data_IF_944243299851
#
_entry.id   IF_944243299851
#
_cell.length_a   1.000
_cell.length_b   1.000
_cell.length_c   1.000
_cell.angle_alpha   90.00
_cell.angle_beta   90.00
_cell.angle_gamma   90.00
#
_symmetry.space_group_name_H-M   'P 1'
#
loop_
_entity.id
_entity.type
_entity.pdbx_description
1 polymer ?
#
# COMPACT_ATOMS: atom_id res chain seq x y z
N UNK A 1 4.44 26.69 1.99
CA UNK A 1 2.72 26.29 2.08
C UNK A 1 2.86 24.78 2.71
N UNK A 2 3.06 24.42 3.64
CA UNK A 2 2.84 22.83 3.72
C UNK A 2 1.34 22.53 4.16
N UNK A 3 0.59 21.84 2.92
CA UNK A 3 -0.44 21.14 2.81
C UNK A 3 -0.20 20.28 3.94
N UNK A 4 -1.21 20.45 5.28
CA UNK A 4 -1.86 19.60 6.36
C UNK A 4 -2.65 18.07 5.56
N UNK A 5 -1.62 17.45 5.87
CA UNK A 5 -2.58 16.02 5.38
C UNK A 5 -3.51 15.29 6.58
N UNK A 6 -4.72 15.07 5.93
CA UNK A 6 -5.87 15.35 7.23
C UNK A 6 -5.55 13.80 7.63
N UNK A 7 -5.30 12.78 7.03
CA UNK A 7 -4.97 11.19 7.40
C UNK A 7 -3.94 10.98 8.15
N UNK A 8 -3.33 12.22 9.01
CA UNK A 8 -2.26 12.26 9.69
C UNK A 8 -2.44 12.35 11.50
N UNK A 9 -4.10 13.18 11.70
CA UNK A 9 -4.48 12.87 13.20
C UNK A 9 -4.70 11.56 14.01
N UNK A 10 -3.30 11.40 14.83
CA UNK A 10 -3.49 9.97 15.66
C UNK A 10 -2.57 8.84 15.93
N UNK A 11 -0.95 8.83 14.71
CA UNK A 11 -0.33 7.65 14.76
C UNK A 11 0.99 7.81 15.09
N UNK A 12 1.72 7.64 16.30
CA UNK A 12 2.99 7.52 16.58
C UNK A 12 3.66 6.47 15.48
N UNK A 13 3.57 5.64 14.91
CA UNK A 13 4.11 4.58 14.42
C UNK A 13 4.09 4.80 12.88
N UNK A 14 3.04 5.45 12.14
CA UNK A 14 2.75 5.46 10.80
C UNK A 14 3.03 7.14 10.29
N UNK A 15 3.61 7.30 9.32
CA UNK A 15 3.71 8.31 8.62
C UNK A 15 3.41 8.70 6.92
N UNK A 16 3.56 10.04 6.58
CA UNK A 16 3.07 9.82 5.02
C UNK A 16 3.90 10.38 4.51
N UNK A 17 5.64 9.75 3.55
CA UNK A 17 6.49 10.54 2.94
C UNK A 17 5.94 10.82 1.60
N UNK A 18 6.21 12.25 1.31
CA UNK A 18 5.86 12.35 -0.32
C UNK A 18 6.63 12.13 -1.27
N UNK A 19 7.91 11.69 -1.12
CA UNK A 19 8.90 11.57 -2.09
C UNK A 19 8.35 11.15 -3.32
N UNK A 20 7.89 9.95 -3.68
CA UNK A 20 7.53 9.51 -4.70
C UNK A 20 6.28 10.04 -5.42
N UNK A 21 5.33 10.99 -4.62
CA UNK A 21 4.25 11.30 -5.39
C UNK A 21 4.69 13.49 -5.72
N UNK A 22 5.83 13.89 -5.24
CA UNK A 22 6.66 14.85 -6.36
C UNK A 22 7.68 14.38 -7.27
N UNK A 23 8.07 13.17 -7.83
CA UNK A 23 8.60 12.61 -8.62
C UNK A 23 8.07 13.44 -9.80
N UNK A 24 8.58 13.92 -11.25
CA UNK A 24 8.59 14.28 -12.37
C UNK A 24 7.51 12.91 -13.36
N UNK A 25 8.40 11.95 -12.61
CA UNK A 25 7.70 10.65 -13.65
C UNK A 25 7.14 10.20 -12.53
N UNK A 26 6.89 8.88 -13.15
CA UNK A 26 6.00 7.37 -12.62
C UNK A 26 7.41 6.75 -11.96
N UNK A 27 7.35 6.46 -10.84
CA UNK A 27 8.29 5.65 -9.88
C UNK A 27 7.81 4.73 -9.70
N UNK A 28 8.53 3.26 -10.05
CA UNK A 28 8.56 1.85 -9.77
C UNK A 28 8.40 1.79 -8.67
N UNK A 29 7.91 0.46 -7.84
CA UNK A 29 8.14 0.19 -6.29
C UNK A 29 9.33 -0.13 -5.96
N UNK A 30 9.95 -0.67 -6.83
CA UNK A 30 11.37 -1.33 -6.69
C UNK A 30 12.46 0.11 -6.23
N UNK A 31 12.20 1.36 -7.01
CA UNK A 31 13.12 2.88 -6.66
C UNK A 31 12.89 3.55 -5.63
N UNK A 32 11.25 2.88 -5.02
CA UNK A 32 10.89 3.70 -4.39
C UNK A 32 11.48 3.09 -2.62
N UNK A 33 11.33 1.87 -2.65
CA UNK A 33 11.88 0.81 -1.40
C UNK A 33 13.77 0.92 -1.73
N UNK A 34 13.81 1.54 -2.53
CA UNK A 34 15.30 1.60 -2.44
C UNK A 34 16.03 2.91 -2.19
N UNK A 35 14.85 4.18 -2.27
CA UNK A 35 15.00 5.34 -1.77
C UNK A 35 15.22 5.31 0.06
N UNK A 36 14.19 4.46 0.15
CA UNK A 36 14.01 4.03 1.42
C UNK A 36 15.00 3.80 2.49
N UNK A 37 15.42 2.51 1.68
CA UNK A 37 16.62 1.78 2.04
C UNK A 37 17.92 2.42 2.01
N UNK A 38 17.89 3.35 1.14
CA UNK A 38 19.12 4.42 1.10
C UNK A 38 19.17 5.65 1.93
N UNK A 39 17.68 6.27 2.64
CA UNK A 39 17.64 7.29 3.51
C UNK A 39 18.14 6.67 4.41
N UNK A 40 17.42 5.36 5.42
CA UNK A 40 17.39 4.61 6.81
C UNK A 40 19.12 4.46 6.53
N UNK A 41 19.92 4.08 5.37
CA UNK A 41 21.20 3.69 5.29
C UNK A 41 22.23 4.90 5.79
N UNK A 42 21.87 6.04 5.32
CA UNK A 42 22.38 7.51 6.20
C UNK A 42 22.80 7.59 7.84
N UNK A 43 21.13 7.58 8.44
CA UNK A 43 21.08 7.58 9.32
C UNK A 43 20.08 6.22 9.98
N UNK A 44 21.44 4.88 10.42
CA UNK A 44 21.26 3.97 10.50
C UNK A 44 19.76 3.62 11.79
N UNK A 45 18.44 3.08 11.49
CA UNK A 45 18.28 2.61 12.52
C UNK A 45 18.53 1.31 13.29
N UNK A 46 18.64 0.98 14.73
CA UNK A 46 19.00 -0.03 15.25
C UNK A 46 17.70 -0.46 16.28
N UNK A 47 16.96 -1.50 15.93
CA UNK A 47 15.85 -2.13 16.45
C UNK A 47 16.88 -3.12 17.99
N UNK A 48 16.04 -3.00 18.97
CA UNK A 48 16.31 -4.03 20.12
C UNK A 48 16.07 -5.86 19.75
N UNK A 49 16.73 -6.33 19.77
CA UNK A 49 15.75 -7.59 20.02
C UNK A 49 15.38 -8.08 21.22
N UNK A 50 14.69 -9.44 21.61
CA UNK A 50 14.42 -9.64 22.80
C UNK A 50 15.93 -10.06 23.73
N UNK A 51 16.79 -10.17 23.37
CA UNK A 51 18.07 -10.43 23.97
C UNK A 51 19.16 -9.00 24.25
N UNK A 52 18.14 -8.07 23.75
CA UNK A 52 18.83 -6.16 24.01
C UNK A 52 20.36 -6.32 23.01
N UNK A 53 20.37 -6.95 22.08
CA UNK A 53 21.04 -6.67 21.08
C UNK A 53 20.56 -5.96 19.99
N UNK A 54 21.35 -5.04 19.05
CA UNK A 54 20.68 -3.96 18.00
C UNK A 54 20.88 -5.15 16.74
N UNK A 55 19.49 -5.11 16.51
CA UNK A 55 19.72 -5.80 15.08
C UNK A 55 19.21 -4.75 13.99
N UNK A 56 19.50 -4.54 12.71
CA UNK A 56 19.33 -3.49 11.70
C UNK A 56 17.99 -3.29 11.62
N UNK A 57 17.18 -2.88 11.61
CA UNK A 57 15.94 -2.27 10.34
C UNK A 57 16.01 -2.78 9.12
N UNK A 58 14.86 -3.35 8.57
CA UNK A 58 14.77 -3.61 7.30
C UNK A 58 13.46 -3.11 6.39
N UNK A 59 13.68 -2.33 5.37
CA UNK A 59 12.77 -2.14 4.61
C UNK A 59 11.74 -3.10 3.88
N UNK A 60 10.38 -2.67 4.42
CA UNK A 60 10.17 -4.41 3.96
C UNK A 60 8.23 -3.35 2.61
N UNK A 61 7.86 -3.76 1.86
CA UNK A 61 6.44 -3.56 1.29
C UNK A 61 5.44 -4.07 1.82
N UNK A 62 4.61 -3.22 2.37
CA UNK A 62 3.53 -3.30 3.08
C UNK A 62 2.62 -3.48 1.76
N UNK A 63 1.55 -4.50 2.09
CA UNK A 63 0.44 -4.81 1.04
C UNK A 63 -0.72 -5.33 0.78
N UNK A 64 -1.34 -5.85 0.41
CA UNK A 64 -3.00 -6.72 -0.08
C UNK A 64 -2.09 -7.50 -0.63
N UNK A 65 -3.47 -8.96 -0.46
CA UNK A 65 -3.20 -9.57 -1.61
C UNK A 65 -3.15 -9.52 -2.88
N UNK A 66 -3.81 -8.47 -3.58
CA UNK A 66 -4.22 -8.13 -4.56
C UNK A 66 -2.76 -7.68 -5.39
N UNK A 67 -1.81 -6.80 -4.63
CA UNK A 67 -0.91 -6.18 -4.82
C UNK A 67 0.14 -7.34 -5.36
N UNK A 68 0.28 -8.33 -4.23
CA UNK A 68 0.81 -9.64 -4.51
C UNK A 68 0.67 -10.65 -5.17
N UNK A 69 -0.73 -10.91 -5.73
CA UNK A 69 -0.78 -11.57 -6.97
C UNK A 69 -0.68 -10.89 -8.50
N UNK A 70 -0.71 -9.76 -8.14
CA UNK A 70 0.14 -8.95 -9.60
C UNK A 70 1.35 -8.72 -9.83
N UNK A 71 2.28 -9.99 -8.76
CA UNK A 71 3.67 -10.24 -8.82
C UNK A 71 3.84 -11.46 -10.33
N UNK A 72 2.71 -12.11 -10.23
CA UNK A 72 2.87 -13.12 -11.40
C UNK A 72 2.15 -12.34 -12.62
N UNK A 73 1.42 -11.60 -12.53
CA UNK A 73 0.61 -11.22 -13.91
C UNK A 73 1.90 -10.62 -14.87
N UNK A 74 2.04 -11.22 -16.27
CA UNK A 74 2.77 -10.85 -17.08
C UNK A 74 2.54 -9.55 -17.84
N UNK A 75 3.26 -8.66 -17.80
CA UNK A 75 3.63 -7.39 -18.57
C UNK A 75 3.11 -6.30 -17.56
N UNK A 76 2.54 -6.69 -15.97
CA UNK A 76 2.74 -5.41 -14.89
C UNK A 76 4.16 -5.46 -14.20
N UNK A 77 4.69 -6.25 -14.32
CA UNK A 77 6.45 -5.98 -13.60
C UNK A 77 7.17 -5.48 -14.57
N UNK A 78 8.03 -4.87 -14.49
CA UNK A 78 9.19 -5.10 -15.31
C UNK A 78 10.17 -6.54 -14.98
N UNK A 79 10.54 -6.95 -15.74
CA UNK A 79 11.36 -8.06 -15.96
C UNK A 79 12.78 -8.10 -14.56
N UNK A 80 12.81 -8.75 -13.87
CA UNK A 80 13.36 -8.63 -12.70
C UNK A 80 12.89 -7.53 -11.36
N UNK A 81 12.03 -6.56 -11.73
CA UNK A 81 12.17 -6.02 -9.94
C UNK A 81 11.07 -6.68 -9.58
N UNK A 82 10.42 -7.58 -9.78
CA UNK A 82 9.69 -8.14 -8.57
C UNK A 82 10.49 -9.56 -7.78
N UNK A 83 11.37 -9.66 -8.58
CA UNK A 83 12.30 -10.79 -7.43
C UNK A 83 14.08 -9.96 -6.95
N UNK A 84 14.21 -8.39 -7.42
CA UNK A 84 15.15 -7.33 -6.84
C UNK A 84 13.95 -7.44 -5.13
N UNK A 85 12.64 -6.99 -5.77
CA UNK A 85 12.18 -6.56 -4.11
C UNK A 85 11.95 -8.02 -3.04
N UNK A 86 11.53 -8.95 -3.35
CA UNK A 86 11.36 -9.89 -2.56
C UNK A 86 13.08 -10.19 -2.45
N UNK A 87 13.91 -10.17 -3.07
CA UNK A 87 15.47 -11.10 -2.53
C UNK A 87 16.05 -9.57 -1.75
N UNK A 88 15.42 -8.44 -1.82
CA UNK A 88 16.55 -7.35 -1.14
C UNK A 88 15.68 -6.57 -0.08
N UNK A 89 13.97 -6.74 -0.17
CA UNK A 89 13.23 -6.02 0.79
C UNK A 89 12.36 -7.31 1.60
N UNK A 90 12.13 -7.68 1.00
CA UNK A 90 10.36 -8.71 1.35
C UNK A 90 9.52 -7.92 1.24
N UNK A 91 8.38 -8.86 1.60
CA UNK A 91 7.09 -8.25 1.54
C UNK A 91 6.06 -8.23 2.86
N UNK A 92 5.35 -7.85 3.40
CA UNK A 92 4.60 -7.88 4.20
C UNK A 92 2.71 -8.28 3.78
N UNK A 93 2.50 -9.02 3.25
CA UNK A 93 1.02 -9.16 2.90
C UNK A 93 -0.17 -9.29 3.90
N UNK A 94 -0.93 -8.47 3.93
CA UNK A 94 -2.00 -8.38 4.73
C UNK A 94 -3.09 -9.59 4.10
N UNK A 95 -3.72 -10.68 4.43
CA UNK A 95 -4.02 -11.32 4.09
C UNK A 95 -6.03 -10.84 3.98
N UNK A 96 -6.98 -10.89 3.32
CA UNK A 96 -7.89 -10.58 3.37
C UNK A 96 -9.00 -12.16 3.44
N UNK A 97 -10.07 -12.29 4.20
CA UNK A 97 -10.88 -13.48 4.06
C UNK A 97 -11.05 -13.87 3.07
N UNK A 98 -10.98 -15.00 2.64
CA UNK A 98 -11.02 -15.66 1.19
C UNK A 98 -10.35 -16.04 0.20
N UNK A 99 -9.53 -15.06 0.17
CA UNK A 99 -8.17 -15.13 -0.40
C UNK A 99 -6.96 -16.37 -0.06
N UNK A 100 -6.38 -17.33 -0.74
CA UNK A 100 -5.82 -18.45 -0.78
C UNK A 100 -4.44 -18.29 -1.31
N UNK A 101 -3.48 -18.06 -0.69
CA UNK A 101 -1.95 -17.90 -1.50
C UNK A 101 -1.47 -19.00 -1.79
N UNK A 102 -1.66 -20.20 -1.12
CA UNK A 102 -1.27 -21.53 -1.53
C UNK A 102 -0.76 -21.78 -2.63
N UNK A 103 -1.94 -21.47 -4.15
CA UNK A 103 -1.47 -21.67 -5.23
C UNK A 103 -0.12 -21.15 -5.59
N UNK A 104 0.39 -19.40 -5.42
CA UNK A 104 1.14 -18.83 -5.15
C UNK A 104 2.82 -19.12 -4.57
N UNK A 105 2.47 -19.71 -3.49
CA UNK A 105 4.01 -19.79 -2.43
C UNK A 105 3.98 -20.99 -2.23
N UNK A 106 2.96 -21.88 -1.91
CA UNK A 106 3.05 -23.25 -1.58
C UNK A 106 3.32 -24.58 -2.70
N UNK A 107 2.40 -24.32 -4.05
CA UNK A 107 2.62 -25.38 -4.78
C UNK A 107 3.99 -25.43 -5.73
N UNK A 108 3.80 -26.84 -6.54
CA UNK A 108 4.97 -27.18 -6.77
C UNK A 108 5.33 -26.04 -8.37
N UNK A 109 6.18 -25.35 -8.51
CA UNK A 109 5.93 -24.70 -10.08
C UNK A 109 5.79 -22.87 -9.68
N UNK A 110 4.95 -22.78 -8.68
CA UNK A 110 4.70 -22.02 -8.37
C UNK A 110 5.06 -20.56 -8.65
N UNK A 111 4.83 -19.23 -9.23
CA UNK A 111 6.06 -18.75 -9.69
C UNK A 111 7.03 -17.65 -8.12
N UNK A 112 6.05 -17.38 -6.95
CA UNK A 112 6.46 -17.01 -5.55
C UNK A 112 7.44 -18.05 -5.07
N UNK A 113 6.64 -19.11 -5.09
CA UNK A 113 7.67 -20.39 -4.17
C UNK A 113 9.01 -20.45 -3.87
N UNK A 114 9.68 -20.06 -4.61
CA UNK A 114 11.22 -20.06 -4.21
C UNK A 114 11.54 -18.76 -3.25
N UNK A 115 10.99 -17.95 -3.03
CA UNK A 115 10.87 -16.49 -2.37
C UNK A 115 9.88 -16.77 -1.29
N UNK A 116 9.17 -17.71 -0.87
CA UNK A 116 8.24 -17.92 0.22
C UNK A 116 8.68 -17.73 1.64
N UNK A 117 9.93 -17.54 1.54
CA UNK A 117 10.30 -16.89 3.03
C UNK A 117 10.72 -15.17 3.45
N UNK A 118 10.95 -14.77 1.88
CA UNK A 118 10.84 -13.65 1.67
C UNK A 118 8.74 -13.05 1.60
N UNK A 119 8.08 -13.66 1.86
CA UNK A 119 7.27 -13.14 2.05
C UNK A 119 6.43 -13.14 3.88
N UNK A 120 6.10 -12.57 4.37
CA UNK A 120 5.06 -12.60 5.61
C UNK A 120 3.92 -12.49 4.94
N UNK A 121 3.03 -13.25 5.95
CA UNK A 121 1.77 -13.28 5.76
C UNK A 121 0.65 -12.97 6.89
N UNK A 122 0.33 -11.65 7.15
CA UNK A 122 -0.09 -10.87 8.30
C UNK A 122 -1.93 -11.79 7.79
N UNK A 123 -2.59 -12.34 8.76
CA UNK A 123 -4.01 -12.96 9.33
C UNK A 123 -4.62 -11.64 9.55
N UNK A 124 -5.69 -10.66 9.09
CA UNK A 124 -6.77 -10.04 9.98
C UNK A 124 -7.60 -10.75 10.27
N UNK A 125 -7.97 -10.39 11.69
CA UNK A 125 -9.15 -11.14 12.17
C UNK A 125 -10.56 -10.81 12.26
N UNK A 126 -10.53 -9.74 11.74
CA UNK A 126 -11.50 -8.87 11.62
C UNK A 126 -12.00 -8.60 9.85
N UNK A 127 -12.84 -8.95 9.35
CA UNK A 127 -13.14 -8.13 7.96
C UNK A 127 -13.47 -6.46 7.64
N UNK A 128 -12.31 -6.17 7.14
CA UNK A 128 -12.11 -5.07 6.68
C UNK A 128 -12.41 -4.64 4.87
N UNK A 129 -13.63 -5.07 4.44
CA UNK A 129 -13.98 -4.84 3.28
C UNK A 129 -13.96 -3.40 2.40
N UNK A 130 -13.67 -2.38 3.57
CA UNK A 130 -14.24 -0.67 2.49
C UNK A 130 -12.31 -0.51 1.74
N UNK A 131 -13.22 -0.74 0.58
CA UNK A 131 -12.47 -0.57 -0.66
C UNK A 131 -12.75 1.70 -1.34
N UNK A 132 -11.46 1.98 -2.02
CA UNK A 132 -11.18 3.31 -1.79
C UNK A 132 -12.45 3.18 -3.10
N UNK A 133 -12.59 2.35 -3.84
CA UNK A 133 -13.57 2.45 -5.05
C UNK A 133 -15.21 2.37 -4.54
N UNK A 134 -15.62 2.16 -3.41
CA UNK A 134 -16.71 1.88 -2.68
C UNK A 134 -16.58 3.12 -2.59
N UNK A 135 -15.91 3.87 -1.61
CA UNK A 135 -16.26 5.19 -1.14
C UNK A 135 -16.16 5.93 -1.96
N UNK A 136 -15.63 5.91 -3.25
CA UNK A 136 -15.66 6.98 -3.89
C UNK A 136 -17.44 6.95 -4.79
N UNK A 137 -18.15 5.94 -5.12
CA UNK A 137 -19.21 5.83 -5.53
C UNK A 137 -20.43 5.93 -4.34
N UNK A 138 -19.82 5.90 -3.05
CA UNK A 138 -21.36 6.18 -2.13
C UNK A 138 -21.00 8.03 -2.11
N UNK A 139 -19.51 8.60 -2.15
CA UNK A 139 -19.70 9.73 -2.19
C UNK A 139 -20.18 10.16 -3.52
N UNK A 140 -20.07 10.26 -4.96
CA UNK A 140 -20.99 10.26 -5.56
C UNK A 140 -22.57 10.19 -5.63
N UNK A 141 -22.79 9.46 -4.58
CA UNK A 141 -24.06 9.39 -4.73
C UNK A 141 -25.28 10.50 -3.58
N UNK A 142 -24.15 10.72 -3.15
CA UNK A 142 -24.13 11.74 -2.03
C UNK A 142 -24.70 10.93 -0.46
N UNK A 143 -24.03 9.81 -0.52
CA UNK A 143 -24.35 8.76 0.70
C UNK A 143 -23.01 9.30 1.53
N UNK A 144 -23.61 9.09 3.22
CA UNK A 144 -22.15 9.51 4.50
C UNK A 144 -21.31 8.18 3.87
N UNK A 145 -20.39 8.51 4.30
CA UNK A 145 -19.07 7.44 4.54
C UNK A 145 -18.41 7.86 5.85
N UNK A 146 -19.27 8.34 6.75
CA UNK A 146 -19.09 8.43 8.01
C UNK A 146 -18.51 7.16 8.67
N UNK A 147 -17.70 7.31 9.82
CA UNK A 147 -17.34 6.10 10.60
C UNK A 147 -16.25 4.91 9.59
N UNK A 148 -16.22 4.99 8.51
CA UNK A 148 -15.36 4.23 6.66
C UNK A 148 -13.94 4.93 7.17
N UNK A 149 -14.45 6.39 6.93
CA UNK A 149 -13.13 7.25 7.22
C UNK A 149 -13.03 8.11 8.02
N UNK A 150 -11.82 8.46 8.24
CA UNK A 150 -11.69 9.77 9.34
C UNK A 150 -12.66 11.09 9.11
N UNK A 151 -12.86 11.95 9.89
CA UNK A 151 -14.23 12.78 9.68
C UNK A 151 -13.33 14.02 9.61
N UNK A 152 -11.30 14.42 9.23
CA UNK A 152 -10.61 15.15 9.20
C UNK A 152 -10.19 15.09 7.42
N UNK A 153 -10.59 13.58 6.81
CA UNK A 153 -10.51 13.26 5.51
C UNK A 153 -11.83 13.79 5.16
N UNK A 154 -12.69 13.35 5.31
CA UNK A 154 -14.69 13.56 4.87
C UNK A 154 -14.31 14.96 4.66
N UNK A 155 -14.05 16.06 5.87
CA UNK A 155 -14.23 17.94 5.79
C UNK A 155 -12.78 17.85 4.41
N UNK A 156 -12.19 17.40 4.39
CA UNK A 156 -10.98 17.81 3.19
C UNK A 156 -11.82 17.39 2.08
N UNK A 157 -12.17 16.72 1.68
CA UNK A 157 -13.21 15.77 1.04
C UNK A 157 -14.24 17.17 0.18
N UNK A 158 -15.21 16.94 1.05
CA UNK A 158 -16.06 18.65 1.12
C UNK A 158 -15.33 19.59 0.30
N UNK A 159 -14.47 19.91 1.21
CA UNK A 159 -13.79 21.66 1.48
C UNK A 159 -12.84 21.65 -0.44
N UNK A 160 -12.51 20.44 -0.71
CA UNK A 160 -11.66 20.65 -2.32
C UNK A 160 -12.73 19.98 -3.00
N UNK A 161 -14.09 19.75 -2.74
CA UNK A 161 -14.95 19.17 -3.97
C UNK A 161 -14.51 18.16 -4.47
N UNK A 162 -13.83 17.23 -3.94
CA UNK A 162 -13.31 16.15 -4.69
C UNK A 162 -14.23 14.66 -4.64
N UNK A 163 -14.78 14.40 -6.03
CA UNK A 163 -15.08 13.46 -5.86
C UNK A 163 -16.74 13.61 -6.23
N UNK A 164 -16.73 14.84 -6.56
CA UNK A 164 -18.14 15.56 -7.21
C UNK A 164 -18.38 14.60 -8.64
N UNK A 165 -19.59 14.48 -8.88
CA UNK A 165 -19.84 14.48 -10.34
C UNK A 165 -19.63 16.02 -11.28
N UNK A 166 -18.44 15.86 -12.07
CA UNK A 166 -18.16 16.65 -13.20
C UNK A 166 -19.81 16.89 -14.12
N UNK A 167 -20.39 18.24 -14.06
CA UNK A 167 -21.27 18.60 -14.82
C UNK A 167 -21.18 18.51 -16.74
N UNK A 168 -20.03 17.64 -17.12
CA UNK A 168 -19.49 16.99 -17.86
C UNK A 168 -19.72 15.92 -18.70
N UNK A 169 -20.29 14.73 -17.50
CA UNK A 169 -20.83 13.50 -17.44
C UNK A 169 -22.55 13.46 -17.69
N UNK A 170 -23.27 14.44 -17.82
CA UNK A 170 -24.84 15.11 -17.86
C UNK A 170 -25.00 14.76 -19.12
N UNK A 171 -23.99 15.08 -20.35
CA UNK A 171 -24.44 15.05 -21.75
C UNK A 171 -24.33 14.29 -22.65
N UNK A 172 -24.15 12.90 -22.28
CA UNK A 172 -24.31 12.13 -22.93
C UNK A 172 -25.61 10.72 -23.07
N UNK A 173 -26.55 11.66 -22.66
CA UNK A 173 -27.73 10.54 -22.43
C UNK A 173 -28.76 11.95 -22.67
N UNK A 174 -28.79 11.88 -24.46
CA UNK A 174 -30.10 12.92 -24.93
C UNK A 174 -30.65 13.06 -26.13
#
# INVERSE_FOLDING_TARGET
MLHERPARTGSDLVMVDDWEARQPKYQRSKEVLAHFTEELGRQPLCAVDASGQPVPVQVMLLCGTDLLESFVRPGVWRPGDVEHILVTHGVACVLRRGCDLGTLLVEEGAPLRRFRDRVILVKEPFDNSVSSSTVRQELRRGHSVKYIVSDAVIEYIKAKGLYAEDEQDTKVEG
#
